data_IF_205164587949
#
_entry.id   IF_205164587949
#
_cell.length_a   1.000
_cell.length_b   1.000
_cell.length_c   1.000
_cell.angle_alpha   90.00
_cell.angle_beta   90.00
_cell.angle_gamma   90.00
#
_symmetry.space_group_name_H-M   'P 1'
#
loop_
_entity.id
_entity.type
_entity.pdbx_description
1 polymer ?
#
# COMPACT_ATOMS: atom_id res chain seq x y z
N UNK A 1 -9.59 -16.17 33.74
CA UNK A 1 -8.51 -16.51 32.66
C UNK A 1 -9.07 -17.04 31.37
N UNK A 2 -8.80 -16.53 30.43
CA UNK A 2 -9.55 -16.28 29.12
C UNK A 2 -7.82 -16.20 28.29
N UNK A 3 -7.72 -17.83 27.63
CA UNK A 3 -6.95 -18.15 26.53
C UNK A 3 -7.08 -17.72 25.68
N UNK A 4 -5.93 -16.32 25.07
CA UNK A 4 -6.13 -16.23 23.86
C UNK A 4 -5.51 -17.16 22.57
N UNK A 5 -6.54 -17.38 22.54
CA UNK A 5 -6.32 -18.34 21.10
C UNK A 5 -5.78 -17.76 20.30
N UNK A 6 -4.52 -17.24 20.06
CA UNK A 6 -3.57 -16.47 19.55
C UNK A 6 -3.44 -17.64 18.22
N UNK A 7 -3.21 -16.89 16.84
CA UNK A 7 -2.77 -17.49 15.64
C UNK A 7 -1.45 -18.20 15.89
N UNK A 8 -1.56 -19.47 15.68
CA UNK A 8 -0.20 -19.92 15.98
C UNK A 8 0.63 -20.12 14.78
N UNK A 9 1.37 -19.02 14.22
CA UNK A 9 2.00 -18.60 13.66
C UNK A 9 3.42 -17.95 14.18
N UNK A 10 4.76 -18.50 13.06
CA UNK A 10 5.75 -18.02 13.78
C UNK A 10 6.12 -16.44 14.14
N UNK A 11 7.11 -16.40 14.28
CA UNK A 11 7.65 -15.23 15.13
C UNK A 11 7.77 -14.35 13.77
N UNK A 12 8.26 -14.67 12.77
CA UNK A 12 8.79 -14.15 11.24
C UNK A 12 7.41 -13.78 10.78
N UNK A 13 6.48 -14.77 10.87
CA UNK A 13 5.18 -14.31 10.84
C UNK A 13 4.57 -12.83 10.89
N UNK A 14 4.31 -13.29 12.69
CA UNK A 14 3.85 -12.18 13.36
C UNK A 14 4.22 -11.04 12.92
N UNK A 15 5.63 -10.75 12.87
CA UNK A 15 6.64 -9.95 12.52
C UNK A 15 6.04 -8.88 11.44
N UNK A 16 5.97 -9.69 10.29
CA UNK A 16 5.78 -9.46 8.94
C UNK A 16 3.92 -8.49 8.96
N UNK A 17 3.25 -9.35 9.47
CA UNK A 17 1.31 -8.95 9.95
C UNK A 17 1.24 -7.82 10.09
N UNK A 18 2.40 -7.68 11.90
CA UNK A 18 2.25 -6.22 12.47
C UNK A 18 2.90 -5.41 11.29
N UNK A 19 3.97 -5.46 10.66
CA UNK A 19 4.35 -4.32 9.92
C UNK A 19 3.72 -4.29 8.71
N UNK A 20 2.88 -5.13 8.22
CA UNK A 20 1.56 -5.17 6.95
C UNK A 20 0.41 -4.23 7.46
N UNK A 21 0.44 -3.54 9.20
CA UNK A 21 -0.54 -3.19 9.81
C UNK A 21 -1.77 -3.92 10.19
N UNK A 22 -1.25 -5.09 10.30
CA UNK A 22 -1.97 -6.19 11.23
C UNK A 22 -1.53 -6.01 12.81
N UNK A 23 -2.98 -6.45 13.79
CA UNK A 23 -2.84 -6.69 15.11
C UNK A 23 -4.01 -7.45 15.43
N UNK A 24 -3.66 -8.34 16.83
CA UNK A 24 -5.02 -8.79 16.94
C UNK A 24 -6.23 -7.98 17.36
N UNK A 25 -7.19 -9.04 16.72
CA UNK A 25 -8.84 -8.16 17.07
C UNK A 25 -9.18 -7.20 15.68
N UNK A 26 -8.10 -6.86 14.80
CA UNK A 26 -8.31 -6.15 14.03
C UNK A 26 -9.62 -6.07 13.07
N UNK A 27 -10.22 -5.40 12.38
CA UNK A 27 -11.70 -5.61 11.99
C UNK A 27 -11.82 -4.28 10.86
N UNK A 28 -11.72 -4.63 9.35
CA UNK A 28 -11.66 -3.62 8.71
C UNK A 28 -13.43 -3.70 8.10
N UNK A 29 -14.10 -2.72 7.63
CA UNK A 29 -15.35 -2.90 6.80
C UNK A 29 -15.03 -3.63 5.33
N UNK A 30 -16.13 -4.54 4.97
CA UNK A 30 -15.78 -5.03 3.59
C UNK A 30 -16.74 -4.37 2.67
N UNK A 31 -17.86 -4.31 3.09
CA UNK A 31 -19.37 -3.40 2.24
C UNK A 31 -18.85 -3.46 1.12
N UNK A 32 -17.97 -2.32 1.10
CA UNK A 32 -17.16 -1.15 -0.26
C UNK A 32 -16.76 -2.25 -1.43
N UNK A 33 -16.01 -3.25 -1.04
CA UNK A 33 -15.03 -4.57 -1.19
C UNK A 33 -16.64 -5.18 -2.02
N UNK A 34 -17.46 -5.79 -1.32
CA UNK A 34 -18.70 -6.82 -1.36
C UNK A 34 -19.62 -6.16 -2.82
N UNK A 35 -19.77 -4.88 -2.68
CA UNK A 35 -20.74 -3.63 -3.27
C UNK A 35 -19.81 -3.84 -5.32
N UNK A 36 -18.72 -4.01 -5.33
CA UNK A 36 -17.79 -3.51 -5.89
C UNK A 36 -17.88 -4.73 -7.42
N UNK A 37 -17.48 -5.95 -6.14
CA UNK A 37 -16.69 -7.57 -6.32
C UNK A 37 -18.28 -8.18 -7.15
N UNK A 38 -19.51 -7.87 -6.34
CA UNK A 38 -20.73 -8.31 -6.70
C UNK A 38 -21.05 -7.19 -8.28
N UNK A 39 -20.93 -6.24 -8.07
CA UNK A 39 -21.44 -5.11 -9.27
C UNK A 39 -20.50 -5.39 -10.70
N UNK A 40 -19.25 -5.96 -10.76
CA UNK A 40 -18.52 -5.48 -11.57
C UNK A 40 -17.74 -7.21 -11.90
N UNK A 41 -17.73 -8.23 -11.25
CA UNK A 41 -17.36 -9.35 -11.08
C UNK A 41 -18.11 -10.44 -10.97
N UNK A 42 -19.40 -10.18 -10.36
CA UNK A 42 -20.53 -11.41 -10.05
C UNK A 42 -20.28 -12.10 -8.86
N UNK A 43 -19.42 -11.56 -8.03
CA UNK A 43 -18.81 -12.66 -7.15
C UNK A 43 -19.56 -12.29 -5.91
N UNK A 44 -20.30 -13.02 -5.29
CA UNK A 44 -21.34 -13.11 -3.78
C UNK A 44 -20.39 -13.51 -2.40
N UNK A 45 -19.88 -12.70 -1.80
CA UNK A 45 -19.34 -13.04 -0.70
C UNK A 45 -19.74 -14.39 0.25
N UNK A 46 -18.90 -15.11 1.05
CA UNK A 46 -18.98 -16.23 1.75
C UNK A 46 -18.58 -15.52 3.52
N UNK A 47 -19.07 -16.14 4.01
CA UNK A 47 -18.87 -16.22 6.05
C UNK A 47 -17.19 -15.80 5.81
N UNK A 48 -17.05 -17.07 5.19
CA UNK A 48 -15.32 -16.92 5.46
C UNK A 48 -14.44 -15.89 4.89
N UNK A 49 -14.71 -15.28 3.44
CA UNK A 49 -14.54 -14.83 3.08
C UNK A 49 -14.40 -13.22 3.45
N UNK A 50 -15.46 -13.03 4.69
CA UNK A 50 -16.03 -11.52 4.85
C UNK A 50 -14.84 -11.31 6.41
N UNK A 51 -14.83 -12.94 6.93
CA UNK A 51 -14.19 -12.65 7.92
C UNK A 51 -12.41 -12.58 7.23
N UNK A 52 -12.23 -12.88 6.80
CA UNK A 52 -10.96 -12.97 5.92
C UNK A 52 -10.69 -11.39 5.74
N UNK A 53 -11.51 -10.94 5.19
CA UNK A 53 -11.28 -9.57 4.69
C UNK A 53 -11.41 -8.76 5.39
N UNK A 54 -12.24 -9.18 6.52
CA UNK A 54 -12.20 -7.93 8.04
C UNK A 54 -11.30 -8.32 8.94
N UNK A 55 -10.46 -9.49 8.48
CA UNK A 55 -9.47 -9.51 9.21
C UNK A 55 -8.28 -8.75 9.01
N UNK A 56 -7.86 -9.40 7.48
CA UNK A 56 -6.63 -9.10 6.58
C UNK A 56 -6.69 -8.23 5.49
N UNK A 57 -7.82 -8.07 5.33
CA UNK A 57 -8.18 -7.14 4.21
C UNK A 57 -7.35 -5.80 4.10
N UNK A 58 -6.58 -5.24 2.94
CA UNK A 58 -6.16 -4.39 2.53
C UNK A 58 -4.23 -4.36 3.30
N UNK A 59 -4.45 -5.57 3.83
CA UNK A 59 -2.58 -5.63 3.92
C UNK A 59 -1.52 -5.78 2.79
N UNK A 60 -0.52 -4.94 2.82
CA UNK A 60 0.37 -5.15 2.01
C UNK A 60 1.43 -5.27 2.27
N UNK A 61 2.29 -6.46 1.60
CA UNK A 61 3.68 -6.03 1.81
C UNK A 61 4.53 -6.12 0.56
N UNK A 62 4.04 -6.20 -0.66
CA UNK A 62 4.41 -5.97 -1.76
C UNK A 62 5.18 -5.01 -2.42
N UNK A 63 6.69 -4.61 -2.89
CA UNK A 63 7.31 -3.59 -2.88
C UNK A 63 8.47 -3.66 -1.72
N UNK A 64 7.93 -4.53 -0.35
CA UNK A 64 9.00 -4.46 -0.02
C UNK A 64 10.57 -4.74 -0.03
N UNK A 65 11.72 -4.12 0.39
CA UNK A 65 13.61 -4.02 0.02
C UNK A 65 13.77 -5.58 0.84
N UNK A 66 14.14 -6.06 0.27
CA UNK A 66 14.79 -7.57 0.36
C UNK A 66 15.73 -7.41 1.59
N UNK A 67 14.67 -8.67 2.82
CA UNK A 67 15.12 -7.97 4.21
C UNK A 67 14.94 -9.13 4.84
N UNK A 68 15.34 -9.36 6.79
CA UNK A 68 15.15 -10.23 7.60
C UNK A 68 13.80 -10.31 7.95
N UNK A 69 13.17 -9.36 7.38
CA UNK A 69 11.32 -9.06 7.57
C UNK A 69 10.70 -9.01 6.32
N UNK A 70 10.41 -10.27 5.48
CA UNK A 70 10.68 -10.05 4.28
C UNK A 70 9.90 -11.10 3.89
N UNK A 71 8.78 -11.31 3.27
CA UNK A 71 7.65 -12.46 2.74
C UNK A 71 8.60 -12.98 1.86
N UNK A 72 8.50 -14.45 1.65
CA UNK A 72 9.48 -15.37 0.97
C UNK A 72 8.32 -15.22 -0.46
N UNK A 73 7.22 -14.79 -0.70
CA UNK A 73 5.62 -15.07 -1.51
C UNK A 73 5.20 -13.32 -0.70
N UNK A 74 5.61 -11.88 -1.84
CA UNK A 74 4.85 -11.32 -1.57
C UNK A 74 3.45 -10.85 -1.67
N UNK A 75 2.86 -10.27 -0.53
CA UNK A 75 0.94 -10.49 -0.98
C UNK A 75 0.70 -9.16 -0.88
N UNK A 76 -0.60 -8.99 -1.33
CA UNK A 76 -1.67 -7.74 -1.35
C UNK A 76 -2.76 -8.80 -1.48
N UNK A 77 -3.47 -7.98 0.34
CA UNK A 77 -5.04 -8.70 0.22
C UNK A 77 -6.03 -7.61 -0.06
N UNK A 78 -5.88 -7.97 -1.36
CA UNK A 78 -6.53 -6.40 -1.87
C UNK A 78 -7.84 -7.32 -3.01
N UNK A 79 -9.06 -7.52 -2.36
CA UNK A 79 -9.90 -8.37 -3.23
C UNK A 79 -10.41 -7.73 -4.61
N UNK A 80 -10.71 -6.50 -5.08
CA UNK A 80 -10.64 -5.27 -5.94
C UNK A 80 -9.40 -5.90 -7.17
N UNK A 81 -8.39 -6.67 -7.20
CA UNK A 81 -7.59 -7.02 -7.72
C UNK A 81 -8.04 -8.30 -8.50
N UNK A 82 -9.16 -8.99 -8.38
CA UNK A 82 -10.34 -9.79 -9.27
C UNK A 82 -11.57 -8.64 -9.88
N UNK A 83 -11.48 -7.61 -9.53
CA UNK A 83 -12.75 -6.48 -10.45
C UNK A 83 -13.21 -7.20 -11.79
N UNK A 84 -12.56 -7.37 -12.72
CA UNK A 84 -12.67 -7.87 -13.99
C UNK A 84 -12.19 -9.49 -14.37
N UNK A 85 -11.81 -10.22 -13.42
CA UNK A 85 -11.17 -11.75 -13.66
C UNK A 85 -12.27 -13.01 -13.26
N UNK A 86 -13.35 -12.66 -13.31
CA UNK A 86 -14.21 -13.78 -13.34
C UNK A 86 -14.60 -14.75 -14.09
N UNK A 87 -13.98 -14.61 -15.12
CA UNK A 87 -13.55 -16.27 -16.36
C UNK A 87 -12.35 -16.77 -15.34
N UNK A 88 -11.24 -16.01 -15.07
CA UNK A 88 -10.05 -16.89 -14.05
C UNK A 88 -10.53 -17.47 -12.87
N UNK A 89 -11.40 -16.54 -11.81
CA UNK A 89 -12.12 -17.09 -10.71
C UNK A 89 -12.65 -18.32 -11.32
N UNK A 90 -13.81 -18.06 -11.90
CA UNK A 90 -14.92 -19.31 -12.17
C UNK A 90 -13.51 -20.79 -12.63
N UNK A 91 -12.78 -20.58 -13.18
CA UNK A 91 -11.64 -21.45 -14.18
C UNK A 91 -11.36 -21.95 -12.85
N UNK A 92 -10.63 -21.29 -11.79
CA UNK A 92 -9.90 -21.72 -10.30
C UNK A 92 -10.83 -22.52 -9.63
N UNK A 93 -12.31 -21.94 -9.54
CA UNK A 93 -13.28 -22.38 -8.61
C UNK A 93 -13.49 -24.02 -8.99
N UNK A 94 -13.75 -24.53 -10.38
CA UNK A 94 -13.93 -25.64 -10.93
C UNK A 94 -12.99 -26.77 -10.69
N UNK A 95 -11.49 -26.35 -10.57
CA UNK A 95 -10.40 -27.61 -10.79
C UNK A 95 -10.28 -27.07 -8.85
N UNK A 96 -10.38 -25.92 -7.80
CA UNK A 96 -10.68 -26.19 -6.71
C UNK A 96 -11.83 -26.85 -5.91
N UNK A 97 -12.85 -27.59 -7.27
CA UNK A 97 -13.92 -27.91 -6.77
C UNK A 97 -14.77 -26.89 -5.62
N UNK A 98 -14.45 -25.96 -4.98
CA UNK A 98 -14.97 -24.84 -4.23
C UNK A 98 -15.26 -23.35 -5.06
N UNK A 99 -15.94 -22.65 -5.08
CA UNK A 99 -16.44 -21.80 -5.08
C UNK A 99 -15.67 -20.40 -4.13
N UNK A 100 -14.87 -20.03 -5.29
CA UNK A 100 -13.67 -19.36 -4.67
C UNK A 100 -14.12 -17.95 -4.55
N UNK A 101 -14.02 -16.68 -3.55
CA UNK A 101 -14.11 -15.76 -3.25
C UNK A 101 -12.48 -14.76 -3.04
N UNK A 102 -12.56 -13.93 -4.20
CA UNK A 102 -10.67 -13.19 -4.60
C UNK A 102 -10.94 -12.74 -3.17
N UNK A 103 -9.68 -13.14 -2.49
CA UNK A 103 -8.87 -11.98 -1.37
C UNK A 103 -7.99 -11.23 -1.52
N UNK A 104 -7.38 -11.41 -2.85
CA UNK A 104 -5.79 -10.81 -2.97
C UNK A 104 -5.09 -11.12 -4.28
N UNK A 105 -3.85 -11.11 -4.22
CA UNK A 105 -2.62 -11.73 -4.99
C UNK A 105 -1.62 -11.39 -4.49
N UNK A 106 -0.96 -12.71 -4.68
CA UNK A 106 0.46 -13.17 -4.05
C UNK A 106 1.78 -13.05 -5.37
N UNK A 107 2.79 -13.37 -4.94
CA UNK A 107 3.89 -13.17 -6.17
C UNK A 107 3.88 -12.24 -6.49
N UNK A 108 3.51 -10.88 -6.56
CA UNK A 108 3.80 -9.97 -7.09
C UNK A 108 2.72 -9.48 -8.30
N UNK A 109 1.91 -9.61 -7.97
CA UNK A 109 0.34 -10.02 -9.04
C UNK A 109 0.48 -11.19 -10.00
N UNK A 110 1.15 -12.02 -9.32
CA UNK A 110 1.35 -13.42 -10.83
C UNK A 110 0.17 -14.23 -10.42
N UNK A 111 -0.18 -14.14 -8.90
CA UNK A 111 -1.01 -15.54 -8.62
C UNK A 111 -1.99 -14.52 -7.73
N UNK A 112 -3.37 -15.05 -7.99
CA UNK A 112 -4.88 -14.79 -7.38
C UNK A 112 -4.43 -15.53 -5.92
N UNK A 113 -5.10 -14.90 -4.60
CA UNK A 113 -5.46 -15.87 -3.58
C UNK A 113 -7.19 -15.71 -3.65
N UNK A 114 -7.71 -17.08 -3.61
CA UNK A 114 -9.09 -17.17 -3.05
C UNK A 114 -9.48 -17.90 -2.04
N UNK A 115 -10.13 -17.64 -1.43
CA UNK A 115 -10.70 -17.97 -0.25
C UNK A 115 -12.49 -19.06 -0.82
N UNK A 116 -12.22 -20.05 -0.21
CA UNK A 116 -13.76 -21.42 0.05
C UNK A 116 -14.32 -20.58 0.93
N UNK A 117 -15.63 -21.10 0.26
CA UNK A 117 -16.49 -21.28 1.81
C UNK A 117 -16.55 -21.71 3.15
N UNK A 118 -15.73 -22.68 3.23
CA UNK A 118 -14.96 -23.46 4.25
C UNK A 118 -13.79 -22.99 4.60
N UNK A 119 -13.64 -21.76 4.72
CA UNK A 119 -12.02 -20.90 5.01
C UNK A 119 -10.88 -21.80 4.40
N UNK A 120 -10.86 -22.46 3.43
CA UNK A 120 -9.69 -22.80 2.75
C UNK A 120 -9.44 -21.66 1.63
N UNK A 121 -7.85 -21.77 1.76
CA UNK A 121 -6.86 -20.49 0.95
C UNK A 121 -6.28 -21.24 -0.29
N UNK A 122 -6.77 -20.49 -1.69
CA UNK A 122 -5.91 -21.14 -2.49
C UNK A 122 -5.11 -20.17 -3.18
N UNK A 123 -4.34 -20.76 -3.91
CA UNK A 123 -3.25 -19.85 -4.77
C UNK A 123 -3.36 -20.12 -6.21
N UNK A 124 -3.23 -18.97 -7.19
CA UNK A 124 -3.42 -19.64 -8.63
C UNK A 124 -3.66 -18.69 -9.68
N UNK A 125 -3.10 -18.92 -11.04
CA UNK A 125 -3.76 -18.07 -12.09
C UNK A 125 -4.20 -18.98 -13.10
N UNK A 126 -3.49 -19.70 -13.46
CA UNK A 126 -3.54 -21.09 -14.58
C UNK A 126 -3.91 -22.06 -14.20
N UNK A 127 -4.05 -22.55 -12.69
CA UNK A 127 -4.38 -23.47 -12.05
C UNK A 127 -4.77 -23.16 -10.79
N UNK A 128 -5.24 -23.64 -9.78
CA UNK A 128 -5.78 -23.63 -8.25
C UNK A 128 -4.74 -24.35 -7.64
N UNK A 129 -3.99 -23.94 -6.71
CA UNK A 129 -3.38 -24.81 -5.25
C UNK A 129 -4.12 -24.63 -4.19
N UNK A 130 -4.16 -25.70 -3.47
CA UNK A 130 -4.59 -25.54 -1.72
C UNK A 130 -3.33 -25.01 -1.45
N UNK A 131 -3.56 -23.86 -0.46
CA UNK A 131 -2.30 -23.23 0.18
C UNK A 131 -2.16 -23.76 1.68
N UNK A 132 -3.62 -23.66 2.69
CA UNK A 132 -4.12 -24.09 3.60
C UNK A 132 -5.34 -24.08 4.28
N UNK A 133 -5.35 -24.67 4.78
CA UNK A 133 -7.43 -25.37 5.39
C UNK A 133 -7.47 -23.75 6.09
N UNK A 134 -6.81 -22.90 6.33
CA UNK A 134 -6.87 -22.35 7.47
C UNK A 134 -6.85 -20.82 6.90
N UNK A 135 -6.74 -19.78 7.22
CA UNK A 135 -6.22 -18.40 6.80
C UNK A 135 -4.96 -18.19 7.54
N UNK A 136 -5.08 -18.55 8.55
CA UNK A 136 -3.53 -18.19 9.58
C UNK A 136 -2.17 -18.97 8.95
N UNK A 137 -2.50 -20.79 8.55
CA UNK A 137 -1.88 -21.30 8.09
C UNK A 137 -1.18 -20.60 6.38
N UNK A 138 -2.65 -20.10 5.74
CA UNK A 138 -2.32 -19.66 4.70
C UNK A 138 -0.97 -18.28 4.71
N UNK A 139 -1.37 -17.63 5.64
CA UNK A 139 -0.40 -16.57 5.81
C UNK A 139 1.09 -16.91 5.85
N UNK A 140 1.13 -17.92 7.37
CA UNK A 140 2.28 -18.23 7.54
C UNK A 140 3.01 -19.03 6.00
N UNK A 141 2.03 -19.75 5.42
CA UNK A 141 3.33 -20.16 3.92
C UNK A 141 3.60 -19.22 3.01
N UNK A 142 3.01 -18.34 3.10
CA UNK A 142 2.93 -16.99 2.31
C UNK A 142 4.60 -16.38 2.72
N UNK A 143 4.45 -16.39 4.00
CA UNK A 143 5.98 -15.60 4.56
C UNK A 143 7.14 -16.83 4.34
N UNK A 144 6.64 -17.89 4.84
CA UNK A 144 8.56 -18.64 5.29
C UNK A 144 8.19 -19.18 4.23
N UNK A 145 7.31 -19.89 3.13
CA UNK A 145 7.86 -20.59 1.63
C UNK A 145 7.20 -19.55 0.72
N UNK A 146 8.24 -20.42 -0.10
CA UNK A 146 7.92 -19.91 -1.73
C UNK A 146 6.69 -20.56 -2.17
N UNK A 147 5.57 -19.72 -2.92
CA UNK A 147 4.06 -20.81 -2.83
C UNK A 147 4.23 -21.16 -4.66
N UNK A 148 4.93 -20.44 -5.06
CA UNK A 148 4.98 -20.70 -6.74
C UNK A 148 6.49 -20.39 -7.55
N UNK A 149 6.62 -20.83 -8.48
CA UNK A 149 7.64 -20.85 -9.29
C UNK A 149 8.32 -19.62 -10.02
N UNK A 150 7.01 -18.75 -9.75
CA UNK A 150 7.25 -17.43 -10.49
C UNK A 150 8.81 -16.90 -10.31
N UNK A 151 9.42 -16.51 -11.42
CA UNK A 151 10.81 -16.18 -11.31
C UNK A 151 11.03 -14.88 -10.44
N UNK A 152 11.79 -15.17 -9.19
CA UNK A 152 12.43 -14.14 -8.36
C UNK A 152 13.73 -13.66 -9.27
N UNK A 153 13.52 -12.21 -8.98
CA UNK A 153 14.43 -11.62 -9.88
C UNK A 153 15.49 -11.73 -9.01
N UNK A 154 16.59 -12.90 -8.87
CA UNK A 154 17.39 -13.14 -8.33
C UNK A 154 18.99 -12.12 -8.82
N UNK A 155 18.67 -10.44 -8.38
CA UNK A 155 20.07 -10.02 -8.84
C UNK A 155 19.98 -9.34 -7.31
N UNK A 156 21.09 -9.58 -6.76
CA UNK A 156 21.70 -8.79 -5.82
C UNK A 156 22.39 -7.13 -6.59
N UNK A 157 21.91 -6.30 -6.77
CA UNK A 157 22.86 -5.25 -8.19
C UNK A 157 23.81 -4.48 -6.97
N UNK A 158 24.97 -5.34 -7.33
CA UNK A 158 26.03 -5.24 -6.91
C UNK A 158 26.67 -3.68 -6.99
N UNK A 159 26.87 -2.86 -5.38
CA UNK A 159 26.66 -1.93 -5.86
C UNK A 159 27.89 -1.43 -6.91
N UNK A 160 27.54 -0.50 -7.83
CA UNK A 160 28.47 0.17 -9.01
C UNK A 160 29.65 0.42 -8.06
N UNK A 161 30.93 0.17 -9.35
CA UNK A 161 32.28 0.40 -8.67
C UNK A 161 32.52 1.68 -8.20
N UNK A 162 32.91 1.86 -6.81
CA UNK A 162 33.39 2.80 -6.82
C UNK A 162 33.65 3.52 -7.37
N UNK A 163 34.25 4.60 -8.38
CA UNK A 163 34.76 5.74 -8.59
C UNK A 163 34.87 6.55 -7.87
N UNK A 164 36.49 6.46 -7.60
CA UNK A 164 37.04 7.45 -6.88
C UNK A 164 37.77 8.10 -7.53
N UNK A 165 36.63 9.37 -7.61
CA UNK A 165 36.54 11.23 -8.70
C UNK A 165 37.31 11.98 -7.03
N UNK A 166 38.79 11.72 -6.89
CA UNK A 166 39.13 12.90 -6.47
C UNK A 166 39.31 14.01 -6.93
N UNK A 167 38.64 15.14 -7.42
CA UNK A 167 39.54 16.18 -7.72
C UNK A 167 38.46 17.58 -8.44
N UNK A 168 38.35 18.10 -7.06
CA UNK A 168 38.19 20.14 -6.91
C UNK A 168 36.97 20.17 -6.80
N UNK A 169 36.54 20.57 -5.71
CA UNK A 169 35.93 21.94 -5.57
C UNK A 169 34.97 22.97 -6.46
N UNK A 170 34.25 23.51 -6.13
CA UNK A 170 33.72 24.33 -4.91
C UNK A 170 32.41 25.06 -4.80
N UNK A 171 32.02 25.42 -3.28
CA UNK A 171 30.40 26.24 -3.55
C UNK A 171 29.51 25.28 -3.92
N UNK A 172 28.62 24.40 -2.63
CA UNK A 172 27.85 25.77 -1.55
C UNK A 172 27.85 24.71 -0.32
N UNK A 173 28.60 25.36 1.15
CA UNK A 173 28.51 24.96 2.11
C UNK A 173 27.08 25.21 2.90
N UNK A 174 26.00 24.93 2.61
CA UNK A 174 24.54 25.11 3.39
C UNK A 174 24.33 23.53 3.47
N UNK A 175 25.10 22.29 4.07
CA UNK A 175 24.01 21.30 4.52
C UNK A 175 23.07 21.87 5.87
N UNK A 176 22.26 22.77 6.09
CA UNK A 176 21.30 22.84 6.40
C UNK A 176 20.65 21.28 6.48
N UNK A 177 20.28 21.34 7.49
CA UNK A 177 19.19 19.99 7.65
C UNK A 177 17.72 20.00 7.30
N UNK A 178 18.00 19.38 5.79
CA UNK A 178 16.66 19.33 5.00
C UNK A 178 15.24 19.21 6.17
N UNK A 179 15.84 18.10 6.66
CA UNK A 179 14.86 17.58 8.04
C UNK A 179 15.22 18.16 9.22
N UNK A 180 14.14 18.44 10.17
CA UNK A 180 14.28 18.15 11.74
C UNK A 180 14.91 16.49 12.11
N UNK A 181 15.39 16.64 13.07
CA UNK A 181 16.02 15.33 13.75
C UNK A 181 15.08 14.12 13.64
N UNK A 182 13.36 14.77 14.01
CA UNK A 182 12.66 14.42 14.53
C UNK A 182 12.00 13.35 13.14
N UNK A 183 11.71 14.46 11.95
CA UNK A 183 11.37 13.79 10.46
C UNK A 183 11.83 12.84 9.86
N UNK A 184 13.69 13.40 10.03
CA UNK A 184 14.35 12.98 9.33
C UNK A 184 14.67 11.15 10.07
N UNK A 185 13.97 10.82 11.55
CA UNK A 185 14.15 9.75 11.99
C UNK A 185 12.78 8.51 11.67
N UNK A 186 11.80 9.54 11.43
CA UNK A 186 10.34 9.13 11.21
C UNK A 186 10.18 8.54 9.46
N UNK A 187 11.33 9.41 9.00
CA UNK A 187 11.37 9.31 7.17
C UNK A 187 12.16 7.78 6.85
N UNK A 188 13.53 7.79 7.91
CA UNK A 188 14.01 6.76 7.89
C UNK A 188 13.22 5.25 8.27
N UNK A 189 12.59 5.66 9.27
CA UNK A 189 11.49 4.14 9.76
C UNK A 189 10.85 3.90 9.19
N UNK A 190 10.13 4.39 8.12
CA UNK A 190 9.59 4.40 7.24
C UNK A 190 9.45 4.09 5.93
N UNK A 191 10.97 4.02 5.25
CA UNK A 191 12.25 3.50 4.98
C UNK A 191 12.62 4.30 3.51
N UNK A 192 12.21 5.89 3.90
CA UNK A 192 13.01 6.95 2.99
C UNK A 192 14.25 6.62 3.09
N UNK A 193 15.20 7.06 2.38
CA UNK A 193 16.92 7.23 2.41
C UNK A 193 17.10 8.52 1.11
N UNK A 194 17.99 9.41 1.49
CA UNK A 194 18.64 10.18 0.85
C UNK A 194 19.15 9.77 -0.74
N UNK A 195 18.15 10.01 -1.89
CA UNK A 195 18.27 9.48 -2.86
C UNK A 195 17.59 8.18 -4.02
N UNK A 196 16.54 8.13 -3.00
CA UNK A 196 15.34 7.03 -2.74
C UNK A 196 14.68 7.51 -4.19
N UNK A 197 14.29 6.83 -5.08
CA UNK A 197 13.15 6.81 -6.16
C UNK A 197 12.68 5.83 -6.62
N UNK A 198 11.11 5.90 -6.39
CA UNK A 198 10.19 4.34 -6.79
C UNK A 198 9.97 4.94 -8.49
N UNK A 199 9.00 4.00 -8.89
CA UNK A 199 9.00 4.17 -10.41
C UNK A 199 7.22 4.38 -10.36
N UNK A 200 6.97 5.32 -10.70
CA UNK A 200 5.67 6.05 -10.90
C UNK A 200 4.60 5.83 -11.48
N UNK A 201 5.19 4.83 -13.07
CA UNK A 201 4.23 5.00 -13.94
C UNK A 201 3.03 3.94 -13.75
N UNK A 202 2.88 3.09 -12.72
CA UNK A 202 2.21 2.09 -12.68
C UNK A 202 0.75 2.68 -12.15
N UNK A 203 1.06 3.79 -11.30
CA UNK A 203 -0.16 4.95 -10.68
C UNK A 203 -0.69 6.06 -11.72
N UNK A 204 0.44 6.06 -12.25
CA UNK A 204 0.40 7.32 -14.06
C UNK A 204 -0.97 6.27 -14.32
N UNK A 205 -0.24 5.18 -14.84
CA UNK A 205 -1.71 4.46 -16.09
C UNK A 205 -3.29 4.23 -15.38
N UNK A 206 -2.93 3.47 -13.74
CA UNK A 206 -4.51 3.30 -13.43
C UNK A 206 -4.84 4.44 -13.25
N UNK A 207 -4.50 5.70 -12.74
CA UNK A 207 -5.39 6.63 -12.51
C UNK A 207 -5.90 7.53 -13.50
N UNK A 208 -4.62 7.78 -14.71
CA UNK A 208 -5.32 7.92 -16.11
C UNK A 208 -6.64 6.99 -16.61
N UNK A 209 -6.42 6.03 -16.53
CA UNK A 209 -7.33 5.20 -17.40
C UNK A 209 -8.37 5.09 -16.70
N UNK A 210 -8.48 5.02 -15.04
CA UNK A 210 -10.08 4.91 -14.38
C UNK A 210 -10.97 6.15 -14.07
N UNK A 211 -9.97 7.77 -13.90
CA UNK A 211 -10.47 8.87 -13.43
C UNK A 211 -9.74 9.84 -13.98
N UNK A 212 -8.81 9.73 -15.13
CA UNK A 212 -8.79 10.77 -15.79
C UNK A 212 -7.52 11.65 -15.16
N UNK A 213 -6.84 11.34 -14.26
CA UNK A 213 -5.54 12.26 -13.52
C UNK A 213 -4.96 12.31 -14.72
N UNK A 214 -4.12 13.62 -14.30
CA UNK A 214 -3.21 14.03 -15.47
C UNK A 214 -1.95 13.75 -14.70
N UNK A 215 -0.96 13.05 -14.13
CA UNK A 215 0.20 13.88 -13.60
C UNK A 215 1.29 14.65 -14.06
N UNK A 216 1.24 15.58 -13.21
CA UNK A 216 2.25 16.97 -12.97
C UNK A 216 3.89 16.34 -12.82
N UNK A 217 4.66 17.39 -13.24
CA UNK A 217 5.62 17.34 -13.09
C UNK A 217 6.31 17.43 -11.16
N UNK A 218 5.88 17.89 -10.83
CA UNK A 218 6.16 18.17 -9.35
C UNK A 218 5.13 17.02 -8.14
N UNK A 219 4.52 16.45 -9.06
CA UNK A 219 3.55 15.51 -8.40
C UNK A 219 4.59 14.14 -8.86
N UNK A 220 4.63 13.96 -9.60
CA UNK A 220 5.85 12.41 -10.16
C UNK A 220 6.79 13.04 -9.62
N UNK A 221 7.93 13.82 -9.28
CA UNK A 221 9.00 14.27 -8.49
C UNK A 221 8.58 13.68 -6.81
N UNK A 222 7.52 14.24 -6.61
CA UNK A 222 7.29 13.98 -5.45
C UNK A 222 6.81 12.19 -5.02
N UNK A 223 6.31 12.10 -5.75
CA UNK A 223 6.04 10.70 -5.54
C UNK A 223 7.11 9.49 -6.11
N UNK A 224 8.02 10.37 -6.69
CA UNK A 224 9.63 8.95 -6.96
C UNK A 224 10.12 9.09 -6.02
N UNK A 225 10.31 10.42 -5.01
CA UNK A 225 10.79 10.23 -3.92
C UNK A 225 10.35 9.95 -2.68
N UNK A 226 9.04 10.10 -2.56
CA UNK A 226 8.22 9.78 -1.34
C UNK A 226 6.86 8.82 -1.48
N UNK A 227 6.28 8.26 -2.76
CA UNK A 227 5.49 7.46 -2.73
C UNK A 227 5.50 6.14 -2.30
N UNK A 228 4.58 5.59 -1.63
CA UNK A 228 4.61 3.96 -0.98
C UNK A 228 4.84 4.02 0.44
N UNK A 229 5.62 5.66 0.89
CA UNK A 229 5.76 5.57 2.23
C UNK A 229 4.29 5.80 3.43
N UNK A 230 4.60 5.00 4.23
CA UNK A 230 3.68 4.87 5.19
C UNK A 230 3.84 5.22 6.24
N UNK A 231 3.93 6.07 7.31
CA UNK A 231 3.77 6.29 8.74
C UNK A 231 2.18 6.65 9.71
N UNK A 232 2.67 5.47 10.59
CA UNK A 232 1.99 5.21 12.22
C UNK A 232 2.46 5.51 12.67
N UNK A 233 1.80 6.74 13.95
CA UNK A 233 2.46 7.02 15.11
C UNK A 233 0.97 6.93 16.03
N UNK A 234 1.86 5.99 17.08
CA UNK A 234 0.81 5.86 18.56
C UNK A 234 0.59 7.09 19.39
N UNK A 235 -0.44 6.35 20.45
CA UNK A 235 -1.41 7.38 20.92
C UNK A 235 -1.30 8.51 21.71
N UNK A 236 0.42 8.92 21.75
CA UNK A 236 0.88 9.44 22.80
C UNK A 236 1.71 11.21 22.07
N UNK A 237 1.15 11.46 20.91
CA UNK A 237 1.54 12.89 20.36
C UNK A 237 0.31 14.05 19.74
N UNK A 238 -0.29 14.71 20.56
CA UNK A 238 -1.51 15.60 20.84
C UNK A 238 -1.51 16.52 19.45
N UNK A 239 -0.45 16.71 19.03
CA UNK A 239 -0.12 17.55 17.87
C UNK A 239 0.19 17.83 16.56
N UNK A 240 0.68 16.41 16.01
CA UNK A 240 0.72 16.32 14.59
C UNK A 240 -0.28 14.74 13.92
N UNK A 241 -0.20 14.67 12.70
CA UNK A 241 -1.26 13.55 11.86
C UNK A 241 -0.88 12.45 12.41
N UNK A 242 -2.05 11.57 13.04
CA UNK A 242 -1.77 10.29 13.57
C UNK A 242 -1.21 9.33 12.40
N UNK A 243 -1.46 9.21 11.05
CA UNK A 243 -1.02 8.37 10.74
C UNK A 243 -1.50 8.98 9.03
N UNK A 244 -0.39 8.87 7.98
CA UNK A 244 -0.38 9.22 6.93
C UNK A 244 0.13 8.46 5.74
N UNK A 245 -0.88 7.88 4.62
CA UNK A 245 0.33 7.14 3.54
C UNK A 245 0.22 7.70 2.26
N UNK A 246 1.69 7.81 1.52
CA UNK A 246 1.67 8.75 0.12
C UNK A 246 1.39 7.37 -1.06
N UNK A 247 0.42 6.95 -1.46
CA UNK A 247 -0.08 6.29 -2.32
C UNK A 247 -1.25 6.47 -3.08
N UNK A 248 -1.30 7.38 -4.42
CA UNK A 248 -1.75 8.28 -4.73
C UNK A 248 -3.32 7.26 -5.21
N UNK A 249 -3.23 5.83 -5.61
CA UNK A 249 -4.52 4.86 -5.52
C UNK A 249 -5.18 4.68 -4.73
N UNK A 250 -4.89 5.60 -3.30
CA UNK A 250 -6.28 5.89 -2.51
C UNK A 250 -6.76 6.76 -2.67
N UNK A 251 -6.61 7.13 -4.04
CA UNK A 251 -7.89 8.49 -4.73
C UNK A 251 -8.50 8.08 -5.90
N UNK A 252 -8.46 6.36 -5.99
CA UNK A 252 -9.08 5.67 -7.45
C UNK A 252 -10.61 5.49 -6.80
N UNK A 253 -11.33 5.84 -8.00
CA UNK A 253 -12.82 6.05 -8.05
C UNK A 253 -12.96 7.68 -6.99
N UNK A 254 -12.46 8.10 -6.43
CA UNK A 254 -12.52 9.41 -6.27
C UNK A 254 -12.90 11.13 -6.85
N UNK A 255 -12.16 10.71 -7.62
CA UNK A 255 -12.42 11.75 -8.92
C UNK A 255 -13.29 12.82 -8.29
N UNK A 256 -14.49 12.60 -8.55
CA UNK A 256 -15.49 13.81 -8.19
C UNK A 256 -15.02 14.82 -7.37
N UNK A 257 -14.38 13.95 -6.04
CA UNK A 257 -13.78 14.82 -4.70
C UNK A 257 -13.02 15.75 -5.25
N UNK A 258 -12.16 15.16 -6.36
CA UNK A 258 -10.64 16.01 -6.34
C UNK A 258 -10.86 16.91 -7.31
N UNK A 259 -12.62 16.98 -8.31
CA UNK A 259 -12.48 17.92 -9.23
C UNK A 259 -13.52 19.16 -8.54
N UNK A 260 -14.04 18.86 -7.25
CA UNK A 260 -14.40 19.82 -6.25
C UNK A 260 -13.17 20.48 -5.69
N UNK A 261 -12.01 19.87 -4.94
CA UNK A 261 -11.15 20.44 -4.33
C UNK A 261 -10.33 21.26 -5.18
N UNK A 262 -10.14 20.73 -6.63
CA UNK A 262 -9.60 21.49 -7.58
C UNK A 262 -9.94 22.66 -7.87
N UNK A 263 -11.37 23.14 -7.97
CA UNK A 263 -12.04 23.97 -7.99
C UNK A 263 -11.65 24.81 -7.02
N UNK A 264 -11.95 24.41 -6.12
CA UNK A 264 -11.98 25.01 -4.94
C UNK A 264 -10.98 26.00 -4.78
N UNK A 265 -9.79 25.28 -5.05
CA UNK A 265 -8.48 26.03 -4.64
C UNK A 265 -7.88 26.50 -6.66
N UNK A 266 -8.63 26.38 -7.58
CA UNK A 266 -8.41 26.73 -8.83
C UNK A 266 -7.16 26.57 -9.19
N UNK A 267 -6.89 25.12 -9.17
CA UNK A 267 -5.84 24.36 -9.76
C UNK A 267 -5.93 22.85 -9.57
N UNK A 268 -5.60 21.81 -10.58
CA UNK A 268 -5.64 20.76 -10.68
C UNK A 268 -4.75 20.10 -9.59
N UNK A 269 -5.87 19.33 -8.85
CA UNK A 269 -4.66 18.41 -7.50
C UNK A 269 -4.83 17.12 -8.14
N UNK A 270 -3.60 17.03 -8.23
CA UNK A 270 -2.89 15.43 -8.51
C UNK A 270 -3.22 14.45 -6.82
N UNK A 271 -3.42 13.27 -6.77
CA UNK A 271 -3.36 12.62 -5.32
C UNK A 271 -2.39 12.65 -5.13
N UNK A 272 -2.16 12.25 -4.13
CA UNK A 272 -0.25 11.99 -3.34
C UNK A 272 -1.07 11.06 -2.27
N UNK A 273 -1.95 10.85 -1.79
CA UNK A 273 -2.31 9.76 -0.18
C UNK A 273 -3.17 10.30 0.13
N UNK A 274 -3.66 9.68 1.27
CA UNK A 274 -4.36 9.78 2.72
C UNK A 274 -4.00 10.07 3.95
N UNK A 275 -4.15 10.96 4.68
CA UNK A 275 -3.87 11.54 6.40
C UNK A 275 -5.09 11.19 7.03
N UNK A 276 -4.94 11.30 8.49
CA UNK A 276 -5.97 11.08 9.62
C UNK A 276 -6.61 9.84 9.14
N UNK A 277 -6.17 8.86 9.47
CA UNK A 277 -7.01 7.54 9.09
C UNK A 277 -8.17 7.29 7.86
N UNK A 278 -7.23 7.90 6.92
CA UNK A 278 -7.97 7.96 5.22
C UNK A 278 -9.02 8.84 5.32
N UNK A 279 -9.31 9.80 6.23
CA UNK A 279 -10.21 11.20 5.96
C UNK A 279 -9.84 12.11 5.18
N UNK A 280 -9.00 12.59 4.95
CA UNK A 280 -8.44 13.43 4.29
C UNK A 280 -7.61 12.96 3.31
N UNK A 281 -7.56 13.58 2.16
CA UNK A 281 -6.86 13.30 0.85
C UNK A 281 -5.64 13.96 0.22
N UNK A 282 -4.47 13.74 0.37
CA UNK A 282 -3.47 15.03 0.33
C UNK A 282 -3.45 15.14 -1.57
N UNK A 283 -3.36 16.58 -1.80
CA UNK A 283 -3.34 17.04 -3.14
C UNK A 283 -2.78 17.78 -3.50
N UNK A 284 -1.61 17.67 -4.79
CA UNK A 284 -0.72 18.43 -5.06
C UNK A 284 -1.11 19.02 -6.58
N UNK A 285 -1.06 20.52 -6.36
CA UNK A 285 -1.00 21.05 -7.63
C UNK A 285 0.07 21.48 -8.58
N UNK A 286 0.63 22.06 -9.58
CA UNK A 286 1.17 21.67 -10.44
C UNK A 286 2.28 22.48 -10.31
N UNK A 287 2.11 23.40 -9.27
CA UNK A 287 3.26 24.28 -8.54
C UNK A 287 4.13 23.64 -7.40
N UNK A 288 3.72 22.38 -6.98
CA UNK A 288 4.14 22.18 -6.13
C UNK A 288 4.04 22.36 -4.75
N UNK A 289 2.54 23.27 -4.60
CA UNK A 289 1.89 23.15 -3.27
C UNK A 289 1.38 22.01 -2.87
N UNK A 290 0.99 21.73 -1.75
CA UNK A 290 0.19 20.35 -1.36
C UNK A 290 -0.95 20.49 -0.42
N UNK A 291 -1.82 20.30 -0.91
CA UNK A 291 -3.56 20.61 0.04
C UNK A 291 -3.91 19.09 0.82
N UNK A 292 -4.73 19.67 1.45
CA UNK A 292 -5.44 18.63 2.68
C UNK A 292 -6.89 18.81 2.61
N UNK A 293 -7.75 18.06 2.01
CA UNK A 293 -9.11 18.06 2.01
C UNK A 293 -9.64 16.85 2.43
N UNK A 294 -10.85 17.10 2.79
CA UNK A 294 -12.64 16.22 2.19
C UNK A 294 -13.50 16.95 1.52
N UNK A 295 -13.89 17.64 2.76
CA UNK A 295 -15.41 18.53 2.60
C UNK A 295 -14.99 19.73 2.62
N UNK A 296 -14.00 20.29 2.82
CA UNK A 296 -12.96 21.88 2.25
C UNK A 296 -11.50 21.64 1.88
N UNK A 297 -11.22 22.15 1.12
CA UNK A 297 -9.51 22.27 1.32
C UNK A 297 -8.79 23.12 1.88
N UNK A 298 -7.85 22.83 2.24
CA UNK A 298 -7.05 23.59 3.05
C UNK A 298 -5.13 23.84 2.79
N UNK A 299 -4.68 24.36 2.50
CA UNK A 299 -3.35 24.52 2.07
C UNK A 299 -2.24 24.03 3.35
N UNK A 300 -1.84 22.91 2.85
CA UNK A 300 -1.03 21.51 3.86
C UNK A 300 0.24 22.99 4.13
N UNK A 301 1.50 23.05 2.97
CA UNK A 301 2.30 23.34 2.31
C UNK A 301 2.73 24.06 1.31
N UNK A 302 3.41 25.31 1.07
CA UNK A 302 3.79 25.42 0.14
C UNK A 302 4.74 24.89 -1.22
N UNK A 303 5.41 23.53 -0.57
CA UNK A 303 6.48 22.77 -1.01
C UNK A 303 5.75 21.51 -0.49
N UNK A 304 6.45 20.19 -1.16
CA UNK A 304 6.04 18.95 -0.85
C UNK A 304 7.34 18.48 0.51
N UNK A 305 8.10 19.10 0.58
CA UNK A 305 9.03 19.05 1.76
C UNK A 305 8.44 19.61 3.06
N UNK A 306 7.83 20.70 3.08
CA UNK A 306 7.40 21.27 4.27
C UNK A 306 5.95 20.59 4.77
N UNK A 307 5.33 19.96 3.24
CA UNK A 307 4.11 19.28 3.66
C UNK A 307 4.61 18.03 4.40
N UNK A 308 5.53 17.24 4.16
CA UNK A 308 6.17 16.24 4.91
C UNK A 308 6.80 16.19 6.63
N UNK A 309 7.19 17.26 6.31
CA UNK A 309 7.38 17.78 8.18
C UNK A 309 6.24 18.64 8.82
N UNK A 310 5.32 19.21 8.09
CA UNK A 310 3.85 19.17 8.60
C UNK A 310 3.10 18.46 8.83
N UNK A 311 3.22 16.88 8.59
CA UNK A 311 2.45 15.65 8.37
C UNK A 311 2.93 15.05 9.62
N UNK A 312 4.83 15.10 9.74
CA UNK A 312 4.90 14.84 11.21
C UNK A 312 5.39 15.13 11.95
N UNK A 313 5.19 16.33 12.08
CA UNK A 313 5.39 17.44 13.25
C UNK A 313 4.27 18.16 14.06
N UNK A 314 3.28 18.06 12.87
CA UNK A 314 2.06 18.96 12.68
C UNK A 314 2.13 20.56 13.07
N UNK A 315 1.03 21.07 13.21
CA UNK A 315 0.83 22.67 12.92
C UNK A 315 1.38 23.01 14.40
N UNK A 316 2.48 23.62 14.03
CA UNK A 316 3.21 24.70 15.31
C UNK A 316 2.68 25.92 15.52
#
# INVERSE_FOLDING_TARGET
MSGELRPVWSTLTDQVMRKSGWYPGRSVPTVTWESILREHGGFEIHESGRQFLAEFGGLDNEGWPPGPITAQSPFRLDPLTAEWDEETFARLSEEAGADLYPVGQANRRTSYLGVAADGAVYIGKDRARLLARTPAEALEQLVETRCTDAPLPLVPVEPPPVRNLRGHQELSTDTGQRWSAETGQVLQAAGWYPGRSVPTATWESILREHDGFEIHEAAQQFLAEFGALAVERGQNWPKAWREFRLDPLLAKWDHEIFEVLSEEVGADLYPLGMADRRNQYLGMAPHGKVYVGMDYVSLLADTGDKAIEKLIEGNK
#
